data_IF_643203836528
#
_entry.id   IF_643203836528
#
_cell.length_a   1.000
_cell.length_b   1.000
_cell.length_c   1.000
_cell.angle_alpha   90.00
_cell.angle_beta   90.00
_cell.angle_gamma   90.00
#
_symmetry.space_group_name_H-M   'P 1'
#
loop_
_entity.id
_entity.type
_entity.pdbx_description
1 polymer ?
#
# COMPACT_ATOMS: atom_id res chain seq x y z
N UNK A 1 -28.04 4.56 -0.55
CA UNK A 1 -27.62 3.87 -0.97
C UNK A 1 -26.37 3.72 0.73
N UNK A 2 -25.89 2.65 1.12
CA UNK A 2 -25.15 2.27 1.80
C UNK A 2 -24.34 2.67 1.83
N UNK A 3 -23.60 3.45 3.31
CA UNK A 3 -22.14 3.81 3.13
C UNK A 3 -21.75 3.55 4.53
N UNK A 4 -20.64 2.91 4.82
CA UNK A 4 -19.94 2.59 6.05
C UNK A 4 -18.94 3.40 6.80
N UNK A 5 -18.97 3.77 7.80
CA UNK A 5 -17.65 4.31 8.53
C UNK A 5 -16.93 3.39 8.49
N UNK A 6 -15.20 3.21 8.18
CA UNK A 6 -14.49 3.00 8.12
C UNK A 6 -13.68 3.34 9.71
N UNK A 7 -12.99 4.27 9.28
CA UNK A 7 -11.86 5.23 10.32
C UNK A 7 -13.28 6.38 10.98
N UNK A 8 -12.44 7.29 11.66
CA UNK A 8 -13.00 8.70 11.66
C UNK A 8 -12.99 9.48 10.52
N UNK A 9 -12.22 9.31 9.57
CA UNK A 9 -11.84 10.01 8.61
C UNK A 9 -12.09 9.18 6.81
N UNK A 10 -12.60 8.15 7.18
CA UNK A 10 -12.72 7.16 6.19
C UNK A 10 -14.40 6.66 6.19
N UNK A 11 -14.85 6.97 4.98
CA UNK A 11 -16.43 6.17 4.72
C UNK A 11 -16.14 5.36 3.05
N UNK A 12 -16.70 4.10 3.17
CA UNK A 12 -16.81 3.15 2.05
C UNK A 12 -17.85 3.55 1.51
N UNK A 13 -18.30 3.10 0.30
CA UNK A 13 -19.90 2.96 -0.14
C UNK A 13 -19.88 2.03 -1.38
N UNK A 14 -21.11 2.10 -2.07
CA UNK A 14 -21.62 1.26 -3.09
C UNK A 14 -21.36 2.68 -4.48
N UNK A 15 -21.87 2.31 -6.13
CA UNK A 15 -22.04 3.74 -6.31
C UNK A 15 -23.02 4.97 -5.82
N UNK A 16 -22.38 6.17 -5.62
CA UNK A 16 -23.35 7.07 -5.69
C UNK A 16 -24.01 7.88 -6.98
N UNK A 17 -25.24 8.10 -6.57
CA UNK A 17 -25.91 8.98 -7.63
C UNK A 17 -24.90 10.39 -7.50
N UNK A 18 -25.35 11.55 -8.41
CA UNK A 18 -24.71 12.90 -8.44
C UNK A 18 -25.61 13.62 -7.68
N UNK A 19 -26.58 13.37 -7.20
CA UNK A 19 -27.27 14.16 -5.46
C UNK A 19 -26.83 13.67 -4.46
N UNK A 20 -26.49 12.21 -4.24
CA UNK A 20 -25.50 11.88 -3.16
C UNK A 20 -23.51 12.39 -3.43
N UNK A 21 -23.54 12.59 -3.87
CA UNK A 21 -22.44 13.16 -4.52
C UNK A 21 -22.60 15.15 -3.92
N UNK A 22 -23.70 15.49 -4.29
CA UNK A 22 -23.77 16.63 -3.91
C UNK A 22 -24.04 16.80 -1.91
N UNK A 23 -24.92 15.51 -1.10
CA UNK A 23 -25.42 15.57 0.12
C UNK A 23 -23.40 15.15 0.26
N UNK A 24 -22.58 14.95 0.00
CA UNK A 24 -21.34 14.54 0.84
C UNK A 24 -20.97 15.80 1.16
N UNK A 25 -20.57 17.11 -0.24
CA UNK A 25 -20.29 18.32 0.18
C UNK A 25 -20.66 18.97 1.38
N UNK A 26 -21.95 18.84 1.70
CA UNK A 26 -23.17 19.57 2.03
C UNK A 26 -22.49 18.72 3.83
N UNK A 27 -22.22 17.70 3.85
CA UNK A 27 -21.77 16.95 4.99
C UNK A 27 -20.83 16.98 5.49
N UNK A 28 -19.79 17.75 4.80
CA UNK A 28 -18.11 18.17 4.82
C UNK A 28 -17.17 17.09 4.58
N UNK A 29 -17.71 16.06 3.36
CA UNK A 29 -16.67 15.65 3.04
C UNK A 29 -15.52 16.65 2.28
N UNK A 30 -14.52 16.41 1.91
CA UNK A 30 -12.84 16.95 1.76
C UNK A 30 -12.69 16.09 -0.05
N UNK A 31 -12.96 15.18 -0.47
CA UNK A 31 -12.39 14.25 -0.61
C UNK A 31 -13.52 13.56 -1.43
N UNK A 32 -13.43 13.17 -2.58
CA UNK A 32 -14.40 11.88 -2.91
C UNK A 32 -13.35 11.15 -3.99
N UNK A 33 -13.07 9.86 -3.75
CA UNK A 33 -11.96 9.01 -4.25
C UNK A 33 -13.05 7.70 -4.64
N UNK A 34 -13.31 7.62 -6.44
CA UNK A 34 -13.78 6.90 -7.18
C UNK A 34 -12.58 5.49 -7.21
N UNK A 35 -12.57 4.30 -7.09
CA UNK A 35 -11.85 3.42 -7.86
C UNK A 35 -12.06 2.17 -8.14
N UNK A 36 -13.71 2.88 -9.22
CA UNK A 36 -14.39 2.12 -9.84
C UNK A 36 -13.93 2.81 -11.39
N UNK A 37 -13.53 1.54 -12.46
CA UNK A 37 -13.11 2.07 -14.01
C UNK A 37 -14.07 2.59 -14.07
N UNK A 38 -14.10 3.41 -15.81
CA UNK A 38 -15.44 3.59 -16.41
C UNK A 38 -16.20 2.02 -17.44
N UNK A 39 -17.43 2.35 -17.92
CA UNK A 39 -17.96 1.71 -18.81
C UNK A 39 -18.06 0.26 -17.85
N UNK A 40 -17.82 -0.26 -16.46
CA UNK A 40 -18.17 -1.75 -15.73
C UNK A 40 -19.18 -1.65 -16.00
N UNK A 41 -20.86 -1.17 -16.06
CA UNK A 41 -21.94 -1.23 -16.45
C UNK A 41 -22.57 -0.06 -17.11
N UNK A 42 -23.36 -0.70 -17.63
CA UNK A 42 -24.13 0.43 -18.67
C UNK A 42 -25.13 1.96 -18.08
N UNK A 43 -24.85 1.71 -16.72
CA UNK A 43 -26.00 2.86 -15.82
C UNK A 43 -24.96 3.26 -14.98
N UNK A 44 -23.76 2.90 -15.58
CA UNK A 44 -22.15 3.76 -14.55
C UNK A 44 -22.57 5.28 -14.80
N UNK A 45 -22.62 6.20 -13.90
CA UNK A 45 -22.49 7.73 -14.06
C UNK A 45 -21.31 8.29 -14.98
N UNK A 46 -20.24 7.03 -14.49
CA UNK A 46 -18.89 7.45 -15.24
C UNK A 46 -17.89 8.83 -14.78
N UNK A 47 -16.63 8.98 -14.57
CA UNK A 47 -15.49 9.50 -13.96
C UNK A 47 -15.69 11.31 -14.65
N UNK A 48 -15.95 10.99 -15.31
CA UNK A 48 -16.11 12.53 -15.25
C UNK A 48 -16.87 13.51 -15.01
N UNK A 49 -18.63 12.79 -14.97
CA UNK A 49 -20.02 13.58 -14.22
C UNK A 49 -19.89 13.42 -12.78
N UNK A 50 -18.89 12.26 -12.04
CA UNK A 50 -18.52 12.55 -10.54
C UNK A 50 -17.42 13.40 -10.48
N UNK A 51 -16.51 13.48 -11.17
CA UNK A 51 -15.63 14.99 -10.73
C UNK A 51 -16.23 16.03 -11.06
N UNK A 52 -16.78 16.43 -12.01
CA UNK A 52 -17.73 17.60 -12.49
C UNK A 52 -18.63 18.16 -11.12
N UNK A 53 -19.56 16.58 -10.65
CA UNK A 53 -20.18 16.91 -9.69
C UNK A 53 -19.21 16.62 -8.09
N UNK A 54 -18.28 16.55 -7.48
CA UNK A 54 -17.34 16.58 -6.86
C UNK A 54 -17.23 17.72 -6.83
N UNK A 55 -16.58 18.22 -7.97
CA UNK A 55 -15.78 20.15 -7.63
C UNK A 55 -17.06 20.89 -7.36
N UNK A 56 -18.41 20.86 -7.93
CA UNK A 56 -19.56 21.76 -7.59
C UNK A 56 -19.95 21.67 -6.26
N UNK A 57 -19.77 20.17 -5.23
CA UNK A 57 -20.34 19.97 -4.24
C UNK A 57 -18.69 20.33 -3.52
N UNK A 58 -17.83 21.39 -3.90
CA UNK A 58 -16.63 21.86 -3.08
C UNK A 58 -15.63 20.55 -2.49
N UNK A 59 -15.33 19.62 -3.21
CA UNK A 59 -14.59 18.28 -2.60
C UNK A 59 -13.70 18.64 -3.87
N UNK A 60 -12.38 18.07 -3.42
CA UNK A 60 -11.41 17.20 -4.39
C UNK A 60 -11.88 16.09 -4.84
N UNK A 61 -11.68 15.43 -6.30
CA UNK A 61 -12.03 14.29 -6.85
C UNK A 61 -10.13 13.59 -7.11
N UNK A 62 -10.62 12.40 -6.70
CA UNK A 62 -9.43 10.97 -7.49
C UNK A 62 -9.60 10.45 -7.90
N UNK A 63 -9.58 9.54 -8.87
CA UNK A 63 -9.45 8.56 -9.68
C UNK A 63 -8.28 7.52 -9.70
N UNK A 64 -8.86 6.26 -8.98
CA UNK A 64 -7.93 5.31 -9.06
C UNK A 64 -8.32 3.89 -9.93
N UNK A 65 -8.57 3.84 -10.61
CA UNK A 65 -9.44 2.52 -11.86
C UNK A 65 -8.59 1.96 -11.43
N UNK A 66 -9.14 0.36 -10.15
CA UNK A 66 -8.87 -0.69 -10.13
C UNK A 66 -10.26 -1.51 -10.94
N UNK A 67 -9.72 -3.00 -10.91
CA UNK A 67 -10.08 -4.25 -10.81
C UNK A 67 -9.28 -5.44 -9.97
N UNK A 68 -10.60 -6.48 -9.67
CA UNK A 68 -9.89 -6.99 -8.67
C UNK A 68 -8.54 -7.46 -9.09
N UNK A 69 -8.48 -7.99 -10.17
CA UNK A 69 -6.89 -8.96 -10.64
C UNK A 69 -6.35 -7.39 -11.16
N UNK A 70 -6.28 -6.45 -11.37
CA UNK A 70 -5.40 -5.48 -11.86
C UNK A 70 -5.03 -4.56 -10.37
N UNK A 71 -4.90 -4.49 -9.29
CA UNK A 71 -4.76 -4.44 -7.93
C UNK A 71 -2.94 -4.24 -7.83
N UNK A 72 -2.26 -2.98 -7.80
CA UNK A 72 -0.95 -3.37 -7.44
C UNK A 72 -0.76 -2.39 -6.63
N UNK A 73 0.68 -2.66 -5.74
CA UNK A 73 1.07 -1.60 -5.00
C UNK A 73 0.94 -0.37 -5.41
N UNK A 74 1.81 0.43 -6.28
CA UNK A 74 1.09 1.52 -6.66
C UNK A 74 -0.03 2.25 -6.87
N UNK A 75 -1.59 1.76 -7.08
CA UNK A 75 -2.77 1.92 -6.77
C UNK A 75 -2.87 1.84 -5.24
N UNK A 76 -2.64 0.76 -4.55
CA UNK A 76 -2.61 0.93 -2.85
C UNK A 76 -1.77 2.59 -2.63
N UNK A 77 -0.62 2.42 -2.68
CA UNK A 77 -0.07 3.76 -2.16
C UNK A 77 -0.80 5.36 -2.82
N UNK A 78 -1.17 5.13 -4.17
CA UNK A 78 -2.00 6.20 -4.72
C UNK A 78 -3.56 6.81 -4.17
N UNK A 79 -4.18 5.48 -3.22
CA UNK A 79 -5.44 5.44 -2.40
C UNK A 79 -4.56 6.29 -1.02
N UNK A 80 -3.95 5.73 -0.72
CA UNK A 80 -3.00 6.02 0.88
C UNK A 80 -2.39 7.58 1.03
N UNK A 81 -2.04 8.36 -0.03
CA UNK A 81 -1.61 9.62 -0.74
C UNK A 81 -2.97 10.30 -0.75
N UNK A 82 -3.97 10.13 -1.41
CA UNK A 82 -5.14 10.45 -1.81
C UNK A 82 -6.08 10.64 -0.53
N UNK A 83 -6.04 9.86 0.34
CA UNK A 83 -6.50 9.70 1.77
C UNK A 83 -5.65 11.27 2.97
N UNK A 84 -4.48 10.72 2.99
CA UNK A 84 -3.41 11.92 3.88
C UNK A 84 -3.43 12.71 3.29
N UNK A 85 -3.61 13.40 1.52
CA UNK A 85 -3.94 14.61 0.91
C UNK A 85 -4.78 15.46 1.26
N UNK A 86 -6.08 14.74 1.57
CA UNK A 86 -7.40 14.93 1.85
C UNK A 86 -7.74 15.91 2.99
N UNK A 87 -6.51 16.03 3.94
CA UNK A 87 -6.73 16.67 5.29
C UNK A 87 -8.62 17.07 5.94
N UNK A 88 -9.12 15.49 5.72
CA UNK A 88 -10.42 15.89 6.16
C UNK A 88 -11.18 14.66 6.17
N UNK A 89 -12.32 14.36 6.08
CA UNK A 89 -13.32 13.06 5.61
C UNK A 89 -13.36 12.55 4.43
N UNK A 90 -12.99 11.45 3.93
CA UNK A 90 -12.77 10.85 2.43
C UNK A 90 -14.00 9.80 2.24
N UNK A 91 -14.67 10.08 1.16
CA UNK A 91 -15.55 9.38 0.48
C UNK A 91 -14.83 8.45 -0.46
N UNK A 92 -15.09 7.34 -0.39
CA UNK A 92 -14.39 6.29 -1.42
C UNK A 92 -15.13 4.84 -1.68
N UNK A 93 -15.45 5.29 -3.03
CA UNK A 93 -16.54 4.65 -3.76
C UNK A 93 -15.92 3.50 -4.82
N UNK A 94 -16.75 2.59 -5.38
CA UNK A 94 -16.38 1.67 -6.17
C UNK A 94 -18.15 1.16 -6.32
N UNK A 95 -18.48 -0.23 -7.50
CA UNK A 95 -19.21 -0.68 -6.95
C UNK A 95 -20.32 -0.91 -5.86
N UNK A 96 -19.39 -1.73 -4.91
CA UNK A 96 -20.10 -2.12 -3.75
C UNK A 96 -19.25 -1.57 -2.61
N UNK A 97 -18.31 -0.88 -2.74
CA UNK A 97 -17.29 -0.37 -1.67
C UNK A 97 -16.33 -0.88 -1.42
N UNK A 98 -16.39 -2.69 -1.71
CA UNK A 98 -15.25 -3.89 -1.96
C UNK A 98 -13.54 -3.38 -1.86
N UNK A 99 -13.82 -3.25 -3.03
CA UNK A 99 -12.53 -2.45 -3.59
C UNK A 99 -11.54 -1.20 -2.76
N UNK A 100 -12.30 -0.38 -2.46
CA UNK A 100 -11.95 0.66 -1.47
C UNK A 100 -11.12 0.31 -0.26
N UNK A 101 -12.54 -0.61 0.09
CA UNK A 101 -11.91 -1.33 1.76
C UNK A 101 -10.66 -1.83 1.73
N UNK A 102 -10.92 -2.74 -0.13
CA UNK A 102 -9.58 -3.00 0.14
C UNK A 102 -8.30 -2.98 -0.03
N UNK A 103 -8.14 -1.73 -1.29
CA UNK A 103 -6.79 -0.93 -0.81
C UNK A 103 -7.01 -0.30 0.17
N UNK A 104 -7.76 0.13 1.38
CA UNK A 104 -7.42 0.88 2.49
C UNK A 104 -6.77 0.17 3.19
N UNK A 105 -7.40 -2.01 3.39
CA UNK A 105 -6.64 -2.62 4.35
C UNK A 105 -5.00 -2.97 3.97
N UNK A 106 -5.06 -3.14 2.69
CA UNK A 106 -3.71 -3.44 2.01
C UNK A 106 -2.78 -2.54 2.51
N UNK A 107 -3.16 -1.00 2.70
CA UNK A 107 -2.29 -0.07 2.91
C UNK A 107 -1.96 -0.30 4.42
N UNK A 108 -2.98 -0.40 5.20
CA UNK A 108 -2.96 -0.66 6.45
C UNK A 108 -2.13 -1.90 7.13
N UNK A 109 -1.93 -2.75 6.27
CA UNK A 109 -1.29 -3.97 6.24
C UNK A 109 0.12 -3.91 6.24
N UNK A 110 0.81 -3.15 4.85
CA UNK A 110 1.97 -2.63 4.44
C UNK A 110 2.60 -1.74 5.21
N UNK A 111 1.59 -0.98 6.11
CA UNK A 111 2.80 0.06 7.09
C UNK A 111 2.55 -0.53 8.07
N UNK A 112 2.17 -2.04 8.67
CA UNK A 112 2.36 -2.82 9.92
C UNK A 112 1.44 -2.21 10.66
N UNK A 113 -0.11 -1.57 10.58
CA UNK A 113 -0.52 -0.87 11.52
C UNK A 113 -1.90 -2.23 11.69
N UNK A 114 -2.08 -2.85 10.40
CA UNK A 114 -2.84 -4.32 10.47
C UNK A 114 -2.17 -5.65 10.53
N UNK A 115 -2.52 -6.52 11.13
CA UNK A 115 -1.81 -7.80 11.27
C UNK A 115 -2.53 -8.61 9.92
N UNK A 116 -1.80 -9.41 9.28
CA UNK A 116 -2.00 -9.68 7.65
C UNK A 116 -2.95 -10.83 8.13
N UNK A 117 -3.10 -11.58 9.75
CA UNK A 117 -3.66 -12.42 10.26
C UNK A 117 -5.19 -11.73 9.88
N UNK A 118 -5.44 -10.75 10.70
CA UNK A 118 -6.73 -9.71 11.01
C UNK A 118 -7.68 -9.18 9.86
N UNK A 119 -6.93 -9.35 8.41
CA UNK A 119 -7.65 -8.85 7.73
C UNK A 119 -9.11 -9.08 7.47
N UNK A 120 -9.25 -10.96 7.44
CA UNK A 120 -10.70 -11.00 7.62
C UNK A 120 -11.54 -11.28 8.22
N UNK A 121 -10.97 -10.37 10.02
CA UNK A 121 -11.94 -10.20 10.94
C UNK A 121 -12.20 -8.34 10.71
N UNK A 122 -11.09 -7.46 10.35
CA UNK A 122 -11.21 -6.51 9.72
C UNK A 122 -12.51 -6.46 9.03
N UNK A 123 -12.59 -6.89 7.60
CA UNK A 123 -13.66 -7.23 6.66
C UNK A 123 -14.74 -7.21 7.67
N UNK A 124 -14.64 -8.84 8.16
CA UNK A 124 -16.50 -8.83 8.81
C UNK A 124 -16.61 -8.08 9.69
N UNK A 125 -16.12 -7.66 10.30
CA UNK A 125 -16.03 -6.49 11.32
C UNK A 125 -17.52 -4.80 10.45
N UNK A 126 -17.11 -4.87 8.93
CA UNK A 126 -17.72 -3.91 8.54
C UNK A 126 -18.32 -4.37 7.09
N UNK A 127 -19.32 -5.56 7.23
CA UNK A 127 -20.19 -6.31 6.64
C UNK A 127 -19.33 -6.59 5.18
N UNK A 128 -18.00 -6.48 4.92
CA UNK A 128 -17.26 -6.91 3.39
C UNK A 128 -16.64 -8.23 3.92
N UNK A 129 -16.55 -8.82 2.64
CA UNK A 129 -15.42 -10.14 2.27
C UNK A 129 -14.21 -9.62 1.76
N UNK A 130 -13.01 -10.21 2.29
CA UNK A 130 -11.93 -9.14 1.80
C UNK A 130 -10.63 -10.39 1.97
N UNK A 131 -11.32 -11.24 1.26
CA UNK A 131 -10.65 -12.68 0.62
C UNK A 131 -9.51 -12.53 -0.58
N UNK A 132 -10.14 -11.25 -1.43
CA UNK A 132 -9.09 -10.76 -2.66
C UNK A 132 -7.70 -9.94 -1.21
N UNK A 133 -8.24 -9.59 -0.60
CA UNK A 133 -7.26 -8.62 0.36
C UNK A 133 -6.06 -9.44 0.65
N UNK A 134 -6.24 -10.86 0.77
CA UNK A 134 -5.65 -11.98 1.65
C UNK A 134 -5.02 -12.33 0.67
N UNK A 135 -5.59 -13.04 -0.48
CA UNK A 135 -4.58 -13.32 -1.85
C UNK A 135 -3.56 -12.59 -2.53
N UNK A 136 -3.84 -11.08 -2.38
CA UNK A 136 -3.26 -10.07 -2.79
C UNK A 136 -2.07 -9.71 -1.76
N UNK A 137 -2.13 -10.09 -0.91
CA UNK A 137 -0.78 -9.83 0.28
C UNK A 137 0.07 -11.07 0.54
N UNK A 138 -0.53 -12.36 0.25
CA UNK A 138 0.20 -13.41 0.13
C UNK A 138 0.90 -13.46 -0.80
N UNK A 139 0.82 -13.20 -2.13
CA UNK A 139 1.69 -12.20 -3.21
C UNK A 139 2.33 -11.62 -3.01
N UNK A 140 2.28 -10.77 -2.55
CA UNK A 140 3.05 -9.39 -2.37
C UNK A 140 3.33 -8.68 -1.65
N UNK A 141 3.14 -9.29 -0.19
CA UNK A 141 3.68 -8.96 1.22
C UNK A 141 4.70 -10.15 1.87
N UNK A 142 4.18 -11.41 1.70
CA UNK A 142 5.30 -12.56 1.73
C UNK A 142 6.46 -12.65 1.01
N UNK A 143 6.82 -11.35 0.44
CA UNK A 143 8.32 -11.57 -0.48
C UNK A 143 8.82 -10.18 -0.18
N UNK A 144 8.86 -9.75 0.98
CA UNK A 144 9.84 -8.22 1.66
C UNK A 144 10.58 -9.08 2.24
N UNK A 145 12.23 -8.91 1.15
CA UNK A 145 13.69 -9.16 2.05
C UNK A 145 13.71 -8.64 3.09
N UNK A 146 14.42 -9.40 4.04
CA UNK A 146 14.99 -8.52 5.16
C UNK A 146 16.46 -8.24 4.87
N UNK A 147 16.69 -6.91 5.14
CA UNK A 147 17.78 -6.25 4.64
C UNK A 147 18.76 -6.09 6.01
N UNK A 148 19.73 -6.35 5.83
CA UNK A 148 20.96 -6.24 6.80
C UNK A 148 22.16 -5.38 6.20
N UNK A 149 22.16 -4.18 6.90
CA UNK A 149 23.79 -3.18 6.32
C UNK A 149 24.91 -3.58 7.47
N UNK A 150 26.19 -3.52 7.02
CA UNK A 150 27.51 -3.47 7.32
C UNK A 150 28.13 -2.28 6.57
N UNK A 151 28.27 -1.27 7.49
CA UNK A 151 28.89 -0.17 7.36
C UNK A 151 30.66 -0.75 7.61
N UNK A 152 31.28 0.05 6.63
CA UNK A 152 32.61 0.11 6.75
C UNK A 152 33.05 2.11 6.85
N UNK A 153 33.10 2.18 7.96
CA UNK A 153 34.31 3.47 8.12
C UNK A 153 35.07 3.80 7.75
N UNK A 154 36.04 3.13 6.74
CA UNK A 154 37.53 3.38 6.25
C UNK A 154 37.13 3.81 5.24
N UNK A 155 36.11 3.40 3.84
CA UNK A 155 35.63 3.28 2.49
C UNK A 155 34.54 4.21 2.54
N UNK A 156 34.27 4.79 3.80
CA UNK A 156 32.53 5.11 3.80
C UNK A 156 31.15 4.47 3.31
N UNK A 157 31.61 3.05 2.97
CA UNK A 157 30.92 2.18 2.06
C UNK A 157 30.23 1.67 2.88
N UNK A 158 28.94 1.37 2.45
CA UNK A 158 27.61 0.44 3.34
C UNK A 158 27.50 -0.98 2.34
N UNK A 159 27.88 -1.80 2.88
CA UNK A 159 27.54 -3.62 2.23
C UNK A 159 26.17 -4.05 2.60
N UNK A 160 25.51 -5.22 1.79
CA UNK A 160 24.12 -5.26 2.40
C UNK A 160 24.24 -7.20 2.48
N UNK A 161 23.59 -7.70 3.23
CA UNK A 161 22.81 -9.29 3.08
C UNK A 161 21.37 -8.36 2.98
N UNK A 162 20.88 -9.20 1.47
CA UNK A 162 19.47 -9.58 1.68
C UNK A 162 19.12 -11.01 1.21
N UNK A 163 17.94 -10.92 2.35
CA UNK A 163 17.75 -12.27 2.39
C UNK A 163 15.96 -12.72 2.57
N UNK A 164 15.54 -13.75 1.33
CA UNK A 164 14.00 -13.93 2.06
C UNK A 164 13.62 -14.90 3.05
N UNK A 165 12.61 -14.22 3.53
CA UNK A 165 12.19 -14.82 5.31
C UNK A 165 11.79 -16.23 5.08
N UNK A 166 11.52 -16.69 4.15
CA UNK A 166 10.62 -17.63 3.58
C UNK A 166 11.33 -19.08 3.26
N UNK A 167 12.15 -18.53 2.10
CA UNK A 167 13.38 -19.12 1.82
C UNK A 167 14.40 -19.76 2.09
N UNK A 168 14.76 -18.84 2.77
CA UNK A 168 16.30 -18.42 3.75
C UNK A 168 17.01 -18.08 2.73
N UNK A 169 16.92 -18.11 1.30
CA UNK A 169 17.89 -18.03 0.56
C UNK A 169 18.53 -16.40 0.72
N UNK A 170 20.09 -15.92 0.46
CA UNK A 170 20.42 -14.73 0.26
C UNK A 170 21.09 -14.27 -0.88
N UNK A 171 21.35 -12.94 -0.48
CA UNK A 171 22.15 -12.17 -1.71
C UNK A 171 23.39 -11.21 -1.19
N UNK A 172 24.78 -11.27 -0.91
CA UNK A 172 25.34 -9.69 -0.51
C UNK A 172 25.66 -9.22 -1.82
N UNK A 173 25.49 -8.08 -1.65
CA UNK A 173 25.62 -7.07 -2.15
C UNK A 173 26.62 -6.26 -2.15
N UNK A 174 27.60 -5.92 -2.79
CA UNK A 174 28.54 -4.96 -2.78
C UNK A 174 30.24 -5.01 -1.75
N UNK A 175 30.16 -6.43 -1.68
CA UNK A 175 31.15 -6.35 -0.31
C UNK A 175 32.96 -5.63 -0.58
N UNK A 176 33.12 -5.59 0.38
CA UNK A 176 34.29 -4.70 0.13
C UNK A 176 35.11 -5.01 0.76
N UNK A 177 36.73 -5.18 0.26
CA UNK A 177 38.31 -5.59 0.59
C UNK A 177 39.11 -4.71 1.47
N UNK A 178 38.16 -4.07 2.37
CA UNK A 178 38.89 -3.19 3.17
C UNK A 178 40.25 -2.28 2.83
N UNK A 179 39.96 -2.14 1.72
CA UNK A 179 40.82 -1.41 0.95
C UNK A 179 41.96 -0.56 1.85
N UNK A 180 43.41 -0.16 2.01
CA UNK A 180 44.21 1.20 2.70
C UNK A 180 44.10 1.86 1.14
N UNK A 181 43.95 3.10 1.06
CA UNK A 181 44.42 4.27 0.18
C UNK A 181 45.72 4.68 0.61
N UNK A 182 46.53 4.08 1.80
CA UNK A 182 47.78 4.98 2.05
C UNK A 182 48.75 3.73 1.76
N UNK A 183 48.53 2.84 2.15
CA UNK A 183 49.39 1.17 1.68
C UNK A 183 49.01 0.96 0.37
N UNK A 184 48.05 0.91 0.09
CA UNK A 184 47.28 0.07 -1.13
C UNK A 184 47.12 -1.69 -0.72
N UNK A 185 47.18 -1.76 0.81
CA UNK A 185 46.56 -2.87 1.28
C UNK A 185 45.38 -3.07 0.76
N UNK A 186 45.15 -4.65 0.85
CA UNK A 186 43.34 -5.07 1.34
C UNK A 186 43.44 -6.20 2.51
N UNK A 187 41.95 -6.04 2.71
CA UNK A 187 41.81 -6.61 3.67
C UNK A 187 40.09 -7.67 3.51
N UNK A 188 39.90 -8.83 4.82
CA UNK A 188 38.58 -9.50 4.54
C UNK A 188 37.84 -9.17 5.50
N UNK A 189 38.10 -8.64 6.54
CA UNK A 189 37.63 -8.46 8.09
C UNK A 189 35.90 -8.22 7.55
N UNK A 190 35.68 -7.17 6.75
CA UNK A 190 34.55 -7.33 6.31
C UNK A 190 33.35 -8.41 5.71
N UNK A 191 34.37 -8.90 4.85
CA UNK A 191 33.47 -9.84 4.06
C UNK A 191 33.15 -11.10 5.05
N UNK A 192 34.43 -11.71 6.39
CA UNK A 192 34.12 -12.29 7.52
C UNK A 192 32.90 -12.45 7.94
N UNK A 193 32.66 -11.01 8.76
CA UNK A 193 31.98 -10.28 9.43
C UNK A 193 30.37 -10.76 8.75
N UNK A 194 30.35 -10.80 7.32
CA UNK A 194 29.40 -10.94 6.39
C UNK A 194 28.55 -12.23 6.23
N UNK A 195 29.86 -13.43 6.25
CA UNK A 195 29.85 -14.63 6.23
C UNK A 195 29.50 -14.94 7.55
N UNK A 196 29.70 -14.79 8.69
CA UNK A 196 29.43 -14.87 10.16
C UNK A 196 28.04 -14.72 10.22
N UNK A 197 27.82 -13.69 10.05
CA UNK A 197 26.39 -13.07 9.80
C UNK A 197 25.33 -13.94 9.19
N UNK A 198 25.74 -14.73 7.71
CA UNK A 198 25.04 -15.73 7.27
C UNK A 198 24.66 -16.85 7.87
N UNK A 199 25.97 -17.57 8.37
CA UNK A 199 25.88 -18.58 9.08
C UNK A 199 25.52 -18.85 10.36
N UNK A 200 25.48 -17.40 10.93
CA UNK A 200 24.59 -17.52 12.30
C UNK A 200 23.15 -17.20 12.31
N UNK A 201 22.21 -16.85 10.53
CA UNK A 201 21.22 -17.01 10.80
C UNK A 201 20.59 -17.86 9.56
N UNK A 202 21.26 -18.89 9.03
CA UNK A 202 21.29 -19.99 8.73
C UNK A 202 20.40 -19.82 7.07
N UNK A 203 21.14 -18.67 6.79
CA UNK A 203 20.80 -18.51 5.23
C UNK A 203 22.24 -18.58 4.37
#
# INVERSE_FOLDING_TARGET
MSVTRITEQLWVGAQPDMDAIGQFGSQGFKTLINVRPDLEDADQPGNVRERDAARRAGMKYTFIPVTGPSITEADVRAFQKAFVDAGGKVMAHCKSGTRALLLHVVGEVLDGRIGQSDVAAYGRKYGFDLSAAEKWLSRHYLVRPEVKGFFDPRTWSVQYVVSDPTTAKCAIVDPVLDFDEKSGATATKNADTILEYVATKGL
#
